data_IF_861111341329
#
_entry.id   IF_861111341329
#
_cell.length_a   1.000
_cell.length_b   1.000
_cell.length_c   1.000
_cell.angle_alpha   90.00
_cell.angle_beta   90.00
_cell.angle_gamma   90.00
#
_symmetry.space_group_name_H-M   'P 1'
#
loop_
_entity.id
_entity.type
_entity.pdbx_description
1 polymer ?
#
# COMPACT_ATOMS: atom_id res chain seq x y z
N UNK A 1 5.04 -27.47 -15.04
CA UNK A 1 4.58 -25.94 -14.04
C UNK A 1 5.32 -26.12 -13.06
N UNK A 2 6.26 -25.38 -12.14
CA UNK A 2 6.87 -25.66 -11.19
C UNK A 2 6.26 -25.51 -10.19
N UNK A 3 6.63 -26.40 -9.14
CA UNK A 3 5.38 -26.54 -7.41
C UNK A 3 5.34 -25.08 -7.16
N UNK A 4 6.90 -24.71 -6.97
CA UNK A 4 6.99 -23.06 -6.38
C UNK A 4 5.93 -21.73 -6.72
N UNK A 5 5.49 -22.12 -8.35
CA UNK A 5 4.65 -21.51 -9.09
C UNK A 5 3.32 -21.83 -8.61
N UNK A 6 2.73 -22.93 -8.54
CA UNK A 6 1.59 -23.73 -8.10
C UNK A 6 0.90 -23.26 -6.76
N UNK A 7 1.81 -23.11 -5.81
CA UNK A 7 2.39 -22.82 -4.62
C UNK A 7 1.66 -21.86 -3.85
N UNK A 8 2.44 -20.34 -5.10
CA UNK A 8 2.85 -19.11 -4.78
C UNK A 8 1.25 -18.48 -5.58
N UNK A 9 0.31 -19.26 -6.40
CA UNK A 9 -0.75 -18.84 -7.13
C UNK A 9 -2.18 -19.04 -6.04
N UNK A 10 -1.84 -20.26 -5.33
CA UNK A 10 -2.66 -20.88 -4.58
C UNK A 10 -2.79 -19.65 -3.25
N UNK A 11 -1.33 -19.14 -2.86
CA UNK A 11 -1.67 -18.59 -1.85
C UNK A 11 -2.08 -16.86 -2.26
N UNK A 12 -1.82 -16.53 -3.67
CA UNK A 12 -2.19 -15.67 -4.14
C UNK A 12 -3.83 -15.81 -3.91
N UNK A 13 -4.52 -16.41 -4.43
CA UNK A 13 -5.84 -16.69 -4.33
C UNK A 13 -6.21 -16.90 -3.11
N UNK A 14 -5.79 -17.27 -2.55
CA UNK A 14 -6.13 -17.62 -1.18
C UNK A 14 -6.34 -16.15 0.15
N UNK A 15 -5.03 -15.48 -0.16
CA UNK A 15 -5.02 -13.82 -0.10
C UNK A 15 -6.47 -12.94 -0.32
N UNK A 16 -6.35 -12.59 -1.79
CA UNK A 16 -7.42 -12.27 -2.51
C UNK A 16 -8.52 -12.92 -2.53
N UNK A 17 -9.01 -13.62 -1.82
CA UNK A 17 -10.33 -14.57 -1.12
C UNK A 17 -10.73 -13.53 -0.01
N UNK A 18 -9.36 -13.69 1.07
CA UNK A 18 -9.74 -13.00 2.30
C UNK A 18 -9.93 -11.68 2.14
N UNK A 19 -9.36 -11.19 1.59
CA UNK A 19 -9.39 -9.28 1.28
C UNK A 19 -10.71 -8.70 0.87
N UNK A 20 -11.48 -9.96 0.14
CA UNK A 20 -12.42 -9.27 -0.84
C UNK A 20 -13.56 -9.75 0.56
N UNK A 21 -13.39 -10.82 1.21
CA UNK A 21 -14.48 -11.12 2.37
C UNK A 21 -14.55 -9.94 3.65
N UNK A 22 -13.28 -9.45 3.11
CA UNK A 22 -12.70 -8.66 4.76
C UNK A 22 -13.09 -7.22 4.69
N UNK A 23 -13.12 -6.56 3.32
CA UNK A 23 -13.58 -5.31 3.02
C UNK A 23 -13.80 -5.26 1.45
N UNK A 24 -15.37 -4.33 1.55
CA UNK A 24 -15.95 -3.40 0.07
C UNK A 24 -14.73 -2.59 -0.30
N UNK A 25 -13.78 -1.85 0.61
CA UNK A 25 -12.67 -0.99 -0.20
C UNK A 25 -11.42 -1.90 -0.97
N UNK A 26 -11.37 -3.50 -0.70
CA UNK A 26 -10.26 -4.28 -0.94
C UNK A 26 -11.10 -4.67 -2.57
N UNK A 27 -12.21 -5.03 -2.42
CA UNK A 27 -12.75 -5.35 -3.70
C UNK A 27 -12.50 -4.10 -5.13
N UNK A 28 -13.16 -3.46 -4.64
CA UNK A 28 -13.26 -2.15 -5.48
C UNK A 28 -11.99 -1.72 -5.89
N UNK A 29 -10.73 -2.19 -5.04
CA UNK A 29 -9.51 -1.64 -5.62
C UNK A 29 -9.15 -2.44 -6.38
N UNK A 30 -9.08 -4.13 -6.01
CA UNK A 30 -8.66 -4.92 -7.11
C UNK A 30 -9.48 -5.09 -8.16
N UNK A 31 -10.66 -4.59 -8.64
CA UNK A 31 -11.62 -3.94 -9.73
C UNK A 31 -10.73 -3.38 -10.83
N UNK A 32 -10.42 -2.03 -9.93
CA UNK A 32 -9.54 -0.67 -10.27
C UNK A 32 -8.27 -1.42 -10.66
N UNK A 33 -7.28 -2.25 -10.16
CA UNK A 33 -6.32 -2.54 -10.41
C UNK A 33 -6.06 -3.60 -11.81
N UNK A 34 -7.55 -4.51 -11.97
CA UNK A 34 -7.85 -5.35 -13.19
C UNK A 34 -7.77 -4.81 -14.16
N UNK A 35 -9.13 -3.33 -13.92
CA UNK A 35 -8.98 -2.82 -15.31
C UNK A 35 -8.20 -1.94 -15.44
N UNK A 36 -7.29 -1.48 -14.92
CA UNK A 36 -5.90 -0.45 -15.63
C UNK A 36 -4.86 -1.47 -15.72
N UNK A 37 -4.89 -2.63 -15.52
CA UNK A 37 -4.05 -3.73 -16.11
C UNK A 37 -4.37 -4.28 -17.33
N UNK A 38 -5.76 -4.64 -17.69
CA UNK A 38 -6.30 -4.72 -19.00
C UNK A 38 -5.31 -3.22 -19.86
N UNK A 39 -6.23 -2.14 -19.32
CA UNK A 39 -5.63 -0.94 -20.32
C UNK A 39 -4.39 -0.78 -20.48
N UNK A 40 -3.54 -0.94 -19.31
CA UNK A 40 -2.12 -1.08 -19.96
C UNK A 40 -1.66 -2.15 -20.70
N UNK A 41 -2.24 -3.14 -20.80
CA UNK A 41 -1.92 -4.24 -21.23
C UNK A 41 -2.28 -3.99 -22.97
N UNK A 42 -3.97 -3.50 -23.27
CA UNK A 42 -3.71 -3.44 -24.34
C UNK A 42 -3.68 -2.04 -25.02
N UNK A 43 -2.78 -0.81 -24.22
CA UNK A 43 -1.84 0.16 -24.73
C UNK A 43 -0.37 -0.38 -25.50
N UNK A 44 -0.10 -1.58 -24.77
CA UNK A 44 1.02 -1.78 -24.54
C UNK A 44 2.32 -1.11 -23.85
N UNK A 45 1.83 -0.71 -23.00
CA UNK A 45 2.80 0.72 -22.54
C UNK A 45 3.42 -0.35 -21.15
N UNK A 46 4.74 -0.50 -21.62
CA UNK A 46 5.80 -0.82 -20.51
C UNK A 46 5.68 0.06 -19.25
N UNK A 47 5.50 1.46 -19.82
CA UNK A 47 5.61 2.46 -18.51
C UNK A 47 4.56 2.53 -17.45
N UNK A 48 3.26 1.87 -17.93
CA UNK A 48 2.43 1.56 -16.98
C UNK A 48 2.47 0.20 -15.88
N UNK A 49 3.30 -0.71 -16.49
CA UNK A 49 3.16 -1.44 -15.84
C UNK A 49 4.02 -1.86 -14.29
N UNK A 50 5.66 -0.78 -13.99
CA UNK A 50 5.74 -0.87 -12.95
C UNK A 50 4.85 -0.08 -11.97
N UNK A 51 3.91 0.86 -11.89
CA UNK A 51 2.55 1.91 -11.55
C UNK A 51 2.19 1.00 -10.59
N UNK A 52 1.43 -0.48 -12.17
CA UNK A 52 0.41 -1.38 -11.36
C UNK A 52 0.94 -2.31 -10.57
N UNK A 53 2.93 -2.96 -10.69
CA UNK A 53 2.96 -3.90 -9.74
C UNK A 53 2.96 -3.23 -8.33
N UNK A 54 3.50 -1.84 -8.29
CA UNK A 54 3.45 -0.91 -7.16
C UNK A 54 1.91 -0.89 -6.43
N UNK A 55 1.04 -0.59 -7.26
CA UNK A 55 -0.61 -0.50 -6.63
C UNK A 55 -0.40 -2.18 -6.01
N UNK A 56 -0.51 -3.18 -6.68
CA UNK A 56 -0.86 -4.28 -6.61
C UNK A 56 -0.13 -5.02 -5.12
N UNK A 57 1.58 -4.18 -5.18
CA UNK A 57 2.16 -4.53 -3.54
C UNK A 57 1.48 -3.69 -2.81
N UNK A 58 0.70 -2.59 -2.67
CA UNK A 58 0.02 -1.83 -1.62
C UNK A 58 -0.93 -2.26 -1.65
N UNK A 59 -1.95 -2.79 -2.33
CA UNK A 59 -2.91 -3.73 -2.05
C UNK A 59 -3.19 -4.69 -1.41
N UNK A 60 -1.90 -5.71 -1.58
CA UNK A 60 -1.70 -6.80 -0.95
C UNK A 60 -1.35 -6.20 0.81
N UNK A 61 -0.37 -5.12 0.91
CA UNK A 61 0.01 -4.62 2.19
C UNK A 61 -1.21 -4.22 3.51
N UNK A 62 -1.90 -3.48 2.52
CA UNK A 62 -3.04 -3.10 2.89
C UNK A 62 -4.20 -4.27 3.53
N UNK A 63 -4.27 -5.01 2.59
CA UNK A 63 -5.40 -6.22 2.58
C UNK A 63 -4.92 -7.15 3.11
N UNK A 64 -3.55 -7.50 3.71
CA UNK A 64 -3.07 -8.29 4.51
C UNK A 64 -3.09 -7.46 6.21
N UNK A 65 -3.09 -5.86 6.06
CA UNK A 65 -3.66 -5.05 7.43
C UNK A 65 -4.81 -5.28 7.51
N UNK A 66 -6.01 -5.32 6.92
CA UNK A 66 -7.27 -5.65 7.04
C UNK A 66 -7.82 -6.79 7.48
N UNK A 67 -7.00 -8.28 6.87
CA UNK A 67 -7.09 -9.22 7.05
C UNK A 67 -7.24 -9.44 8.31
N UNK A 68 -5.74 -9.17 8.72
CA UNK A 68 -5.61 -9.25 10.28
C UNK A 68 -5.60 -8.85 11.41
N UNK A 69 -6.52 -7.52 10.82
CA UNK A 69 -7.36 -6.63 12.23
C UNK A 69 -8.65 -7.30 12.16
N UNK A 70 -9.34 -8.29 11.36
CA UNK A 70 -10.11 -8.79 11.05
C UNK A 70 -10.20 -10.03 11.57
N UNK A 71 -9.74 -10.73 11.52
CA UNK A 71 -9.10 -12.08 12.62
C UNK A 71 -9.02 -12.60 13.75
N UNK A 72 -7.91 -10.87 13.91
CA UNK A 72 -7.32 -11.06 15.56
C UNK A 72 -8.00 -9.86 15.92
N UNK A 73 -8.76 -9.00 15.63
CA UNK A 73 -8.83 -7.67 16.48
C UNK A 73 -8.16 -6.39 15.97
N UNK A 74 -8.23 -5.60 16.93
CA UNK A 74 -7.42 -4.83 16.94
C UNK A 74 -6.80 -4.60 18.20
N UNK A 75 -5.10 -4.97 18.38
CA UNK A 75 -4.27 -4.79 19.20
C UNK A 75 -3.94 -3.60 19.83
N UNK A 76 -2.79 -3.58 21.21
CA UNK A 76 -2.88 -2.18 21.22
C UNK A 76 -1.12 -1.77 20.68
N UNK A 77 -0.63 -2.54 20.74
CA UNK A 77 0.85 -2.37 19.87
C UNK A 77 0.25 -1.84 18.32
N UNK A 78 -0.77 -2.33 17.35
CA UNK A 78 -0.96 -2.31 16.25
C UNK A 78 -1.53 -0.77 16.52
N UNK A 79 -2.43 -0.03 17.57
CA UNK A 79 -2.96 1.32 17.77
C UNK A 79 -1.08 2.05 17.98
N UNK A 80 -0.44 1.95 18.77
CA UNK A 80 1.05 2.57 18.91
C UNK A 80 1.75 2.83 18.08
N UNK A 81 1.89 1.66 17.01
CA UNK A 81 2.13 1.95 15.00
C UNK A 81 1.71 2.22 14.26
N UNK A 82 0.29 2.87 14.46
CA UNK A 82 -0.17 3.20 13.60
C UNK A 82 0.07 4.37 12.37
N UNK A 83 1.13 5.53 13.22
CA UNK A 83 1.74 5.91 12.76
C UNK A 83 2.97 5.53 11.56
N UNK A 84 3.01 4.27 11.71
CA UNK A 84 4.69 3.99 11.28
C UNK A 84 4.01 2.77 9.58
N UNK A 85 2.65 3.19 9.52
CA UNK A 85 1.89 2.48 8.56
C UNK A 85 1.62 3.30 7.46
N UNK A 86 1.69 4.91 7.61
CA UNK A 86 2.06 5.66 6.73
C UNK A 86 3.13 5.81 5.73
N UNK A 87 4.03 5.56 6.45
CA UNK A 87 5.28 5.25 5.64
C UNK A 87 5.23 3.85 4.64
N UNK A 88 4.10 3.35 4.56
CA UNK A 88 4.38 1.60 3.45
C UNK A 88 3.94 2.28 2.40
N UNK A 89 3.30 3.20 1.76
CA UNK A 89 3.50 3.67 0.47
C UNK A 89 4.73 3.74 0.03
N UNK A 90 5.81 4.63 1.12
CA UNK A 90 7.24 4.40 0.45
C UNK A 90 8.15 3.42 0.03
N UNK A 91 7.79 2.38 0.48
CA UNK A 91 8.13 1.00 0.56
C UNK A 91 7.61 0.34 -0.65
N UNK A 92 6.42 0.63 -1.04
CA UNK A 92 6.27 0.35 -2.38
C UNK A 92 6.66 1.17 -3.58
N UNK A 93 6.87 2.08 -3.49
CA UNK A 93 7.28 2.98 -4.60
C UNK A 93 8.78 2.24 -4.58
N UNK A 94 9.66 2.34 -3.29
CA UNK A 94 11.23 2.38 -3.17
C UNK A 94 11.31 0.76 -3.79
N UNK A 95 10.79 -0.15 -3.67
CA UNK A 95 10.95 -1.37 -3.82
C UNK A 95 10.64 -1.43 -5.32
N UNK A 96 9.78 -1.10 -5.73
CA UNK A 96 9.44 -1.12 -7.95
C UNK A 96 10.91 -0.56 -8.56
N UNK A 97 11.19 0.88 -7.54
CA UNK A 97 12.25 1.28 -8.10
C UNK A 97 13.33 0.65 -7.95
N UNK A 98 13.61 -0.38 -7.20
CA UNK A 98 14.84 -1.10 -7.25
C UNK A 98 14.72 -2.25 -8.38
N UNK A 99 14.25 -2.45 -8.63
CA UNK A 99 13.45 -3.12 -9.96
C UNK A 99 14.18 -2.29 -11.16
N UNK A 100 13.75 -1.11 -11.39
CA UNK A 100 14.04 -0.30 -12.57
C UNK A 100 15.07 0.54 -12.45
N UNK A 101 15.39 0.74 -11.55
CA UNK A 101 16.19 1.83 -11.16
C UNK A 101 17.16 1.47 -9.78
N UNK A 102 18.08 0.63 -9.73
CA UNK A 102 18.56 0.00 -8.46
C UNK A 102 18.91 0.76 -7.36
N UNK A 103 19.93 1.62 -7.86
CA UNK A 103 20.58 2.63 -7.06
C UNK A 103 19.66 3.92 -6.54
N UNK A 104 18.85 4.21 -7.28
CA UNK A 104 17.54 4.95 -6.74
C UNK A 104 16.45 4.45 -5.88
N UNK A 105 16.20 2.82 -5.75
CA UNK A 105 15.45 2.16 -5.21
C UNK A 105 16.44 1.69 -3.65
N UNK A 106 17.30 1.25 -4.07
CA UNK A 106 18.43 0.84 -2.27
C UNK A 106 18.53 2.22 -1.57
N UNK A 107 18.67 3.40 -2.05
CA UNK A 107 18.35 4.88 -1.35
C UNK A 107 16.63 5.35 -0.66
N UNK A 108 16.43 4.79 -1.41
CA UNK A 108 14.81 5.00 -1.21
C UNK A 108 14.98 4.28 -0.30
N UNK A 109 15.10 2.28 -0.16
CA UNK A 109 14.55 1.72 1.19
C UNK A 109 15.26 1.95 2.18
N UNK A 110 16.47 3.49 2.32
CA UNK A 110 17.24 3.55 3.41
C UNK A 110 17.00 4.74 4.13
N UNK A 111 16.12 5.88 3.04
CA UNK A 111 15.01 7.09 3.11
C UNK A 111 13.87 6.33 4.16
N UNK A 112 13.20 5.07 3.26
CA UNK A 112 11.86 5.02 4.46
C UNK A 112 12.14 4.09 5.55
N UNK A 113 13.24 3.59 5.86
CA UNK A 113 13.59 2.91 7.31
C UNK A 113 13.58 4.68 8.34
N UNK A 114 13.87 5.48 7.55
CA UNK A 114 14.03 6.87 8.80
C UNK A 114 12.51 7.45 8.63
N UNK A 115 12.08 7.24 7.78
CA UNK A 115 10.85 7.65 7.39
C UNK A 115 9.82 7.03 8.41
N UNK A 116 10.13 5.62 8.23
CA UNK A 116 8.76 4.50 9.33
C UNK A 116 9.22 4.97 10.99
N UNK A 117 10.58 5.12 10.90
CA UNK A 117 10.88 5.48 12.17
C UNK A 117 10.42 6.69 12.90
N UNK A 118 10.79 7.96 12.08
CA UNK A 118 10.39 9.12 12.33
C UNK A 118 8.74 9.45 12.54
N UNK A 119 8.17 8.38 11.56
CA UNK A 119 6.29 8.76 11.17
C UNK A 119 5.73 7.55 12.48
N UNK A 120 6.80 6.79 13.00
CA UNK A 120 6.21 6.20 14.10
C UNK A 120 5.73 6.69 15.35
N UNK A 121 6.56 7.48 15.32
CA UNK A 121 7.08 8.75 16.67
C UNK A 121 6.19 9.91 16.50
N UNK A 122 6.35 10.75 15.22
CA UNK A 122 5.40 11.97 15.18
C UNK A 122 3.77 12.09 14.98
N UNK A 123 3.74 10.62 13.96
CA UNK A 123 2.12 10.47 13.43
C UNK A 123 1.86 9.48 14.18
N UNK A 124 1.24 10.19 15.63
CA UNK A 124 0.39 9.55 16.32
C UNK A 124 -1.17 10.07 16.02
N UNK A 125 -1.43 11.21 15.79
CA UNK A 125 -2.55 11.79 14.52
C UNK A 125 -2.54 11.94 13.41
N UNK A 126 -3.09 11.57 12.60
CA UNK A 126 -3.42 11.85 10.88
C UNK A 126 -3.28 13.59 10.82
N UNK A 127 -2.38 14.51 11.40
CA UNK A 127 -2.45 15.99 10.67
C UNK A 127 -1.98 15.75 9.26
N UNK A 128 -2.29 17.03 8.92
CA UNK A 128 -1.96 17.78 7.73
C UNK A 128 -0.36 16.99 7.10
N UNK A 129 0.75 17.26 7.43
CA UNK A 129 2.02 16.90 7.53
C UNK A 129 1.81 15.31 7.40
N UNK A 130 1.93 14.36 7.92
CA UNK A 130 1.42 12.90 7.64
C UNK A 130 0.67 12.75 6.91
N UNK A 131 -0.61 13.20 6.61
CA UNK A 131 -0.95 13.11 5.13
C UNK A 131 -0.43 13.08 3.67
N UNK A 132 0.54 14.30 3.80
CA UNK A 132 1.23 14.84 2.99
C UNK A 132 2.20 13.37 2.46
N UNK A 133 3.15 13.02 3.52
CA UNK A 133 3.86 12.00 3.55
C UNK A 133 3.44 10.87 2.84
N UNK A 134 1.96 10.38 3.78
CA UNK A 134 1.50 9.05 2.93
C UNK A 134 1.14 8.99 1.56
N UNK A 135 0.87 10.25 0.94
CA UNK A 135 0.61 10.95 -0.58
C UNK A 135 1.77 11.06 -1.36
N UNK A 136 2.73 11.56 -0.53
CA UNK A 136 4.02 12.06 -1.55
C UNK A 136 4.44 10.97 -3.07
N UNK A 137 4.50 9.41 -2.20
CA UNK A 137 5.28 8.51 -3.33
C UNK A 137 3.77 8.67 -4.94
N UNK A 138 2.60 8.85 -4.15
CA UNK A 138 1.86 8.81 -5.32
C UNK A 138 2.24 9.94 -6.70
N UNK A 139 2.11 11.11 -5.79
CA UNK A 139 2.62 12.43 -6.62
C UNK A 139 4.28 11.61 -7.52
N UNK A 140 5.15 11.45 -6.61
CA UNK A 140 6.20 10.79 -7.38
C UNK A 140 6.43 9.71 -8.55
N UNK A 141 4.72 8.73 -8.17
CA UNK A 141 4.65 8.12 -9.73
C UNK A 141 4.04 8.85 -10.76
N UNK A 142 3.13 9.40 -10.81
CA UNK A 142 3.08 10.24 -11.50
C UNK A 142 3.71 11.47 -12.12
N UNK A 143 4.83 11.83 -11.74
CA UNK A 143 5.80 12.80 -12.37
C UNK A 143 6.70 11.88 -12.47
N UNK A 144 6.98 10.98 -12.23
CA UNK A 144 8.15 9.35 -12.76
C UNK A 144 7.75 9.04 -14.09
N UNK A 145 6.55 8.49 -14.01
CA UNK A 145 5.96 7.40 -15.00
C UNK A 145 4.85 8.39 -15.78
N UNK A 146 4.39 9.45 -15.36
CA UNK A 146 3.51 10.51 -16.43
C UNK A 146 2.36 9.29 -17.18
N UNK A 147 1.85 8.92 -16.13
CA UNK A 147 0.41 7.76 -16.99
C UNK A 147 -0.74 7.98 -15.54
N UNK A 148 -1.81 8.32 -16.39
CA UNK A 148 -2.97 7.97 -15.63
C UNK A 148 -2.96 6.92 -14.71
N UNK A 149 -2.63 5.45 -15.01
CA UNK A 149 -2.45 4.69 -13.99
C UNK A 149 -1.65 4.69 -12.75
N UNK A 150 -0.74 5.95 -12.79
CA UNK A 150 -0.11 6.06 -11.54
C UNK A 150 -1.26 7.09 -10.12
N UNK A 151 -2.68 7.13 -10.48
CA UNK A 151 -3.57 7.37 -9.79
C UNK A 151 -4.13 6.13 -9.01
N UNK A 152 -4.01 4.79 -9.40
CA UNK A 152 -4.36 3.90 -8.98
C UNK A 152 -3.87 3.38 -7.97
N UNK A 153 -2.61 4.08 -7.56
CA UNK A 153 -1.30 3.60 -6.40
C UNK A 153 -2.08 4.76 -5.35
N UNK A 154 -2.91 5.83 -5.76
CA UNK A 154 -3.35 6.77 -4.96
C UNK A 154 -4.82 6.70 -4.42
N UNK A 155 -5.51 5.81 -5.46
CA UNK A 155 -7.12 5.20 -4.84
C UNK A 155 -6.46 4.10 -3.34
N UNK A 156 -5.42 2.71 -3.74
CA UNK A 156 -5.01 1.99 -2.79
C UNK A 156 -4.35 2.81 -1.43
N UNK A 157 -3.67 4.13 -1.71
CA UNK A 157 -3.07 4.65 -0.33
C UNK A 157 -4.38 5.37 0.08
N UNK A 158 -5.76 5.78 -0.29
CA UNK A 158 -6.26 6.18 0.49
C UNK A 158 -7.44 5.08 1.31
N UNK A 159 -7.04 3.86 0.74
CA UNK A 159 -8.16 2.79 1.42
C UNK A 159 -7.20 2.47 2.30
N UNK A 160 -5.25 2.56 2.78
CA UNK A 160 -4.58 2.26 3.67
C UNK A 160 -4.78 4.01 5.16
N UNK A 161 -4.80 4.86 4.29
CA UNK A 161 -5.52 6.21 5.14
C UNK A 161 -7.05 5.83 5.53
N UNK A 162 -7.29 5.09 5.52
CA UNK A 162 -8.96 4.45 6.47
C UNK A 162 -8.71 3.52 7.52
N UNK A 163 -7.48 2.58 6.95
CA UNK A 163 -7.22 1.23 8.31
C UNK A 163 -6.59 2.17 9.23
N UNK A 164 -5.77 2.71 8.74
CA UNK A 164 -4.71 4.36 9.93
C UNK A 164 -5.79 4.98 10.69
N UNK A 165 -6.94 5.50 10.09
CA UNK A 165 -7.92 6.34 10.61
C UNK A 165 -8.44 5.40 11.27
N UNK A 166 -9.20 4.28 11.16
CA UNK A 166 -9.81 3.28 12.09
C UNK A 166 -8.80 3.09 13.63
N UNK A 167 -7.74 2.88 13.35
CA UNK A 167 -6.98 2.40 14.48
C UNK A 167 -6.59 3.80 15.51
N UNK A 168 -6.45 4.88 14.79
CA UNK A 168 -6.36 6.27 15.44
C UNK A 168 -7.73 6.62 16.02
N UNK A 169 -9.22 5.87 15.52
CA UNK A 169 -10.25 6.53 16.51
C UNK A 169 -10.44 5.28 17.13
N UNK A 170 -9.82 4.52 17.61
CA UNK A 170 -9.79 3.92 18.87
C UNK A 170 -9.15 4.35 19.92
N UNK A 171 -7.29 4.67 19.70
CA UNK A 171 -6.96 5.42 20.48
C UNK A 171 -7.83 6.37 21.27
N UNK A 172 -8.20 6.96 20.60
CA UNK A 172 -9.03 8.82 20.72
C UNK A 172 -9.97 8.23 21.93
N UNK A 173 -10.77 7.00 21.50
CA UNK A 173 -11.63 6.65 22.67
C UNK A 173 -10.99 6.09 23.62
N UNK A 174 -9.81 5.42 24.31
CA UNK A 174 -9.09 4.68 25.21
C UNK A 174 -8.26 5.88 26.24
N UNK A 175 -7.99 6.92 25.42
CA UNK A 175 -7.47 8.45 26.07
C UNK A 175 -8.88 9.15 26.37
N UNK A 176 -10.10 9.00 26.09
CA UNK A 176 -11.15 9.85 26.74
C UNK A 176 -11.58 8.99 28.19
#
# INVERSE_FOLDING_TARGET
>A
MDISLAVSIFLWVVIASLAIVSSRQAIACLAILMVSGYIALRSNSIGALWPLVASFMLWLGTALISIRRNVIGITRRDIENSGALASIPFLGFSATLLFKHPGYGAFGILIWFLLWYYLKNACKSLRALCLMLLYLPTLLFVILYRTPIAVVYGIITLWLQNEIKILQNVRNKEES
#
